data_IF_489828735145
#
_entry.id   IF_489828735145
#
_cell.length_a   1.000
_cell.length_b   1.000
_cell.length_c   1.000
_cell.angle_alpha   90.00
_cell.angle_beta   90.00
_cell.angle_gamma   90.00
#
_symmetry.space_group_name_H-M   'P 1'
#
loop_
_entity.id
_entity.type
_entity.pdbx_description
1 polymer ?
#
# COMPACT_ATOMS: atom_id res chain seq x y z
N UNK A 1 33.69 47.44 -2.96
CA UNK A 1 34.56 46.02 -2.23
C UNK A 1 33.20 44.95 -2.00
N UNK A 2 31.92 44.66 -2.69
CA UNK A 2 31.88 44.14 -3.33
C UNK A 2 31.89 42.60 -3.48
N UNK A 3 31.04 42.01 -2.68
CA UNK A 3 30.72 40.39 -2.14
C UNK A 3 30.05 40.13 -3.01
N UNK A 4 29.13 40.42 -4.16
CA UNK A 4 28.25 39.79 -4.73
C UNK A 4 28.52 39.81 -6.04
N UNK A 5 29.67 39.82 -6.17
CA UNK A 5 29.99 38.80 -7.62
C UNK A 5 30.36 37.24 -7.73
N UNK A 6 30.49 36.80 -6.81
CA UNK A 6 30.76 35.59 -6.47
C UNK A 6 29.90 34.24 -6.44
N UNK A 7 28.53 34.68 -6.74
CA UNK A 7 27.12 33.66 -6.21
C UNK A 7 26.25 33.88 -7.74
N UNK A 8 27.10 34.61 -8.68
CA UNK A 8 26.43 34.94 -10.14
C UNK A 8 27.16 33.82 -11.31
N UNK A 9 28.27 33.61 -10.56
CA UNK A 9 29.51 32.98 -11.61
C UNK A 9 29.21 31.23 -11.70
N UNK A 10 28.59 30.43 -10.76
CA UNK A 10 27.98 28.89 -10.61
C UNK A 10 26.23 28.72 -11.63
N UNK A 11 25.85 29.36 -12.66
CA UNK A 11 25.01 28.87 -13.43
C UNK A 11 25.36 28.50 -14.43
N UNK A 12 26.73 28.83 -14.86
CA UNK A 12 27.29 28.86 -16.23
C UNK A 12 28.01 27.58 -16.73
N UNK A 13 27.61 26.42 -16.19
CA UNK A 13 28.66 24.76 -16.51
C UNK A 13 27.36 23.62 -16.61
N UNK A 14 26.04 23.92 -17.17
CA UNK A 14 25.81 23.53 -18.14
C UNK A 14 25.49 23.12 -19.26
N UNK A 15 26.34 22.22 -20.10
CA UNK A 15 26.78 22.36 -21.85
C UNK A 15 25.24 22.01 -21.95
N UNK A 16 25.20 23.05 -23.16
CA UNK A 16 23.52 23.35 -24.02
C UNK A 16 23.65 22.17 -24.85
N UNK A 17 23.06 20.51 -24.30
CA UNK A 17 22.78 20.05 -25.35
C UNK A 17 21.83 20.49 -26.47
N UNK A 18 22.30 20.87 -27.28
CA UNK A 18 21.22 20.86 -28.99
C UNK A 18 20.41 19.46 -29.43
N UNK A 19 19.63 19.38 -29.27
CA UNK A 19 18.78 19.11 -30.30
C UNK A 19 19.20 17.94 -31.87
N UNK A 20 18.64 17.02 -31.67
CA UNK A 20 17.62 16.29 -32.32
C UNK A 20 17.74 14.67 -32.17
N UNK A 21 16.38 14.54 -31.91
CA UNK A 21 16.12 13.25 -30.66
C UNK A 21 15.98 13.69 -29.62
N UNK A 22 14.68 13.95 -28.94
CA UNK A 22 14.70 13.68 -27.02
C UNK A 22 15.37 14.61 -26.67
N UNK A 23 14.88 15.45 -25.83
CA UNK A 23 15.58 16.51 -25.14
C UNK A 23 15.99 16.02 -23.70
N UNK A 24 17.60 16.10 -23.10
CA UNK A 24 17.70 15.20 -22.15
C UNK A 24 17.08 15.34 -20.83
N UNK A 25 16.10 16.26 -20.30
CA UNK A 25 14.92 16.42 -19.40
C UNK A 25 13.79 15.02 -19.93
N UNK A 26 13.35 14.84 -20.87
CA UNK A 26 12.57 14.18 -21.16
C UNK A 26 13.26 12.56 -21.35
N UNK A 27 14.72 12.48 -21.50
CA UNK A 27 15.25 11.02 -21.66
C UNK A 27 15.53 10.86 -20.26
N UNK A 28 16.12 11.58 -19.13
CA UNK A 28 16.59 11.56 -18.30
C UNK A 28 15.60 10.84 -17.19
N UNK A 29 14.19 10.92 -17.37
CA UNK A 29 12.92 10.75 -16.75
C UNK A 29 12.31 9.68 -17.06
N UNK A 30 12.71 9.28 -18.64
CA UNK A 30 12.33 7.94 -19.15
C UNK A 30 13.71 6.70 -18.79
N UNK A 31 14.62 7.38 -18.07
CA UNK A 31 15.99 6.24 -17.88
C UNK A 31 15.31 5.16 -17.17
N UNK A 32 15.06 5.23 -15.94
CA UNK A 32 14.77 3.51 -15.45
C UNK A 32 13.53 3.35 -15.65
N UNK A 33 12.46 3.52 -16.84
CA UNK A 33 11.93 2.65 -17.59
C UNK A 33 12.73 1.89 -18.66
N UNK A 34 13.66 2.98 -19.20
CA UNK A 34 14.00 2.55 -20.28
C UNK A 34 15.04 1.04 -19.63
N UNK A 35 15.85 1.21 -18.67
CA UNK A 35 16.68 0.28 -18.21
C UNK A 35 16.25 -0.99 -17.73
N UNK A 36 14.96 -1.25 -16.74
CA UNK A 36 13.93 -2.07 -16.60
C UNK A 36 13.06 -2.94 -17.47
N UNK A 37 13.19 -1.87 -18.87
CA UNK A 37 12.23 -2.20 -19.84
C UNK A 37 11.00 -2.43 -20.33
N UNK A 38 10.72 -1.62 -19.32
CA UNK A 38 8.95 -1.32 -19.12
C UNK A 38 8.46 -0.02 -20.40
N UNK A 39 9.55 0.29 -21.25
CA UNK A 39 9.22 1.16 -22.37
C UNK A 39 8.60 0.76 -23.48
N UNK A 40 7.84 0.98 -24.51
CA UNK A 40 7.49 0.57 -25.58
C UNK A 40 8.53 0.83 -26.61
N UNK A 41 8.83 -0.31 -27.67
CA UNK A 41 9.51 -0.07 -28.85
C UNK A 41 9.85 1.36 -29.62
N UNK A 42 9.11 2.10 -29.84
CA UNK A 42 9.08 3.69 -30.24
C UNK A 42 9.94 4.35 -29.15
N UNK A 43 9.57 4.64 -27.77
CA UNK A 43 10.46 5.27 -27.14
C UNK A 43 11.43 4.01 -26.60
N UNK A 44 11.52 3.32 -26.80
CA UNK A 44 12.90 2.60 -26.42
C UNK A 44 14.12 2.95 -27.51
N UNK A 45 13.73 3.24 -29.00
CA UNK A 45 14.52 3.42 -29.42
C UNK A 45 15.06 4.93 -29.49
N UNK A 46 13.91 5.82 -28.93
CA UNK A 46 14.32 7.42 -29.13
C UNK A 46 15.27 7.64 -28.14
N UNK A 47 14.90 6.86 -26.36
CA UNK A 47 15.72 6.92 -25.95
C UNK A 47 17.10 6.17 -26.00
N UNK A 48 17.38 5.28 -26.46
CA UNK A 48 18.34 4.57 -26.96
C UNK A 48 19.24 5.77 -27.80
N UNK A 49 18.76 5.79 -28.44
CA UNK A 49 19.33 7.07 -29.32
C UNK A 49 20.27 7.77 -28.83
N UNK A 50 19.18 8.66 -27.91
CA UNK A 50 19.70 9.45 -27.04
C UNK A 50 21.18 9.25 -25.81
N UNK A 51 20.90 8.02 -25.49
CA UNK A 51 21.73 7.73 -24.10
C UNK A 51 23.18 7.36 -25.43
N UNK A 52 23.23 6.85 -26.45
CA UNK A 52 24.18 6.67 -27.69
C UNK A 52 25.20 7.95 -28.00
N UNK A 53 24.25 9.30 -27.92
CA UNK A 53 24.47 10.44 -28.49
C UNK A 53 25.13 11.32 -26.84
N UNK A 54 24.69 11.26 -25.54
CA UNK A 54 24.79 12.17 -24.80
C UNK A 54 25.54 11.32 -23.68
N UNK A 55 26.86 11.88 -23.30
CA UNK A 55 27.72 11.22 -22.46
C UNK A 55 27.21 11.10 -21.15
N UNK A 56 26.51 12.34 -20.48
CA UNK A 56 25.71 12.40 -19.32
C UNK A 56 24.74 11.32 -19.11
N UNK A 57 23.89 11.50 -20.37
CA UNK A 57 23.06 10.11 -20.15
C UNK A 57 23.38 8.63 -19.83
N UNK A 58 24.30 8.44 -20.82
CA UNK A 58 24.96 7.51 -20.78
C UNK A 58 25.67 7.05 -19.42
N UNK A 59 26.22 7.64 -18.27
CA UNK A 59 27.25 7.38 -17.35
C UNK A 59 25.14 7.48 -16.45
N UNK A 60 24.58 8.03 -16.48
CA UNK A 60 23.12 7.52 -15.48
C UNK A 60 22.43 6.24 -15.99
N UNK A 61 22.40 6.13 -16.68
CA UNK A 61 21.99 4.57 -17.36
C UNK A 61 23.02 3.67 -16.77
N UNK A 62 24.42 3.96 -17.24
CA UNK A 62 24.90 2.25 -16.70
C UNK A 62 24.66 2.90 -14.96
N UNK A 63 24.75 3.67 -14.27
CA UNK A 63 24.56 4.00 -13.06
C UNK A 63 22.96 2.78 -12.25
N UNK A 64 22.01 3.13 -12.97
CA UNK A 64 21.05 2.24 -12.79
C UNK A 64 21.00 0.98 -12.97
N UNK A 65 21.62 0.42 -13.95
CA UNK A 65 21.97 -0.78 -14.72
C UNK A 65 22.71 -1.69 -13.41
N UNK A 66 23.79 -0.87 -13.03
CA UNK A 66 25.11 -1.51 -12.11
C UNK A 66 23.70 -1.67 -10.48
N UNK A 67 23.05 -0.95 -9.80
CA UNK A 67 22.05 -0.94 -9.25
C UNK A 67 20.97 -1.81 -9.31
N UNK A 68 20.26 -2.29 -10.61
CA UNK A 68 19.61 -2.99 -10.63
C UNK A 68 20.14 -4.85 -10.59
N UNK A 69 21.86 -4.90 -10.87
CA UNK A 69 22.60 -5.78 -11.30
C UNK A 69 22.81 -6.33 -9.43
N UNK A 70 22.85 -5.05 -9.00
CA UNK A 70 23.39 -5.49 -7.41
C UNK A 70 22.09 -6.11 -7.21
N UNK A 71 20.87 -5.29 -6.98
CA UNK A 71 19.98 -6.12 -6.52
C UNK A 71 19.21 -7.51 -6.70
N UNK A 72 19.77 -7.89 -8.34
CA UNK A 72 19.13 -8.90 -8.93
C UNK A 72 19.92 -10.44 -8.47
N UNK A 73 21.46 -9.89 -8.09
CA UNK A 73 22.29 -10.84 -8.03
C UNK A 73 23.17 -10.86 -6.88
N UNK A 74 22.85 -9.77 -5.57
CA UNK A 74 23.22 -10.27 -4.42
C UNK A 74 21.59 -10.87 -3.63
N UNK A 75 20.50 -10.24 -3.59
CA UNK A 75 19.40 -10.69 -3.06
C UNK A 75 19.28 -12.16 -3.02
N UNK A 76 19.77 -13.13 -2.24
CA UNK A 76 19.32 -14.70 -2.67
C UNK A 76 17.71 -14.51 -2.59
N UNK A 77 16.95 -14.19 -3.44
CA UNK A 77 15.28 -14.91 -3.36
C UNK A 77 15.08 -15.99 -3.06
N UNK A 78 15.29 -16.04 -0.99
CA UNK A 78 14.55 -17.18 -0.98
C UNK A 78 13.49 -16.87 -0.43
N UNK A 79 12.45 -17.01 -1.71
CA UNK A 79 10.64 -17.45 -1.51
C UNK A 79 10.70 -18.47 -0.54
N UNK A 80 10.18 -18.63 0.52
CA UNK A 80 9.91 -19.81 1.21
C UNK A 80 8.76 -20.73 0.40
N UNK A 81 8.96 -21.90 0.78
CA UNK A 81 8.08 -22.54 -0.64
C UNK A 81 6.84 -22.93 0.62
N UNK A 82 6.37 -21.43 0.63
CA UNK A 82 5.04 -21.76 1.19
C UNK A 82 4.21 -22.66 -0.12
N UNK A 83 4.09 -23.99 -0.07
CA UNK A 83 2.96 -24.63 -0.20
C UNK A 83 1.26 -24.21 -0.06
N UNK A 84 1.17 -22.71 -0.35
CA UNK A 84 -0.15 -22.26 -0.54
C UNK A 84 -1.37 -23.11 -0.73
N UNK A 85 -1.03 -24.11 -1.81
CA UNK A 85 -2.37 -25.05 -2.33
C UNK A 85 -2.56 -25.87 -1.19
N UNK A 86 -1.26 -26.81 -0.60
CA UNK A 86 -1.85 -27.31 0.60
C UNK A 86 -2.77 -26.38 1.72
N UNK A 87 -2.25 -25.50 1.81
CA UNK A 87 -3.24 -24.75 2.96
C UNK A 87 -4.73 -24.38 2.56
N UNK A 88 -4.54 -23.99 0.88
CA UNK A 88 -6.13 -23.40 0.26
C UNK A 88 -6.82 -24.57 0.03
N UNK A 89 -6.22 -25.58 -0.58
CA UNK A 89 -7.44 -26.84 -1.17
C UNK A 89 -8.28 -27.43 -0.31
N UNK A 90 -8.19 -27.54 0.64
CA UNK A 90 -9.31 -28.03 1.70
C UNK A 90 -10.57 -27.13 1.77
N UNK A 91 -9.80 -25.84 1.40
CA UNK A 91 -11.13 -24.86 1.87
C UNK A 91 -11.38 -24.31 0.10
N UNK A 92 -10.73 -24.35 -0.51
CA UNK A 92 -11.80 -24.58 -1.96
C UNK A 92 -12.79 -25.53 -2.43
N UNK A 93 -12.11 -26.91 -1.41
CA UNK A 93 -13.31 -28.24 -1.79
C UNK A 93 -14.56 -28.08 -0.85
N UNK A 94 -14.11 -27.70 0.31
CA UNK A 94 -15.48 -26.78 1.14
C UNK A 94 -16.46 -26.09 0.10
N UNK A 95 -15.94 -25.44 -0.66
CA UNK A 95 -16.55 -24.24 -1.35
C UNK A 95 -17.58 -24.86 -2.34
N UNK A 96 -16.60 -25.77 -2.91
CA UNK A 96 -16.63 -26.59 -4.26
C UNK A 96 -17.92 -27.44 -3.80
N UNK A 97 -18.00 -28.41 -2.71
CA UNK A 97 -18.77 -29.01 -2.12
C UNK A 97 -20.23 -28.41 -1.32
N UNK A 98 -20.29 -27.21 -1.50
CA UNK A 98 -21.29 -26.29 -1.12
C UNK A 98 -21.93 -25.91 -2.48
N UNK A 99 -21.30 -25.68 -3.34
CA UNK A 99 -21.78 -25.73 -4.77
C UNK A 99 -22.45 -26.66 -5.33
N UNK A 100 -22.13 -27.72 -4.73
CA UNK A 100 -22.53 -29.23 -5.17
C UNK A 100 -24.10 -29.44 -4.33
N UNK A 101 -24.06 -28.71 -3.20
CA UNK A 101 -25.20 -29.06 -2.26
C UNK A 101 -27.17 -28.37 -2.88
N UNK A 102 -27.82 -29.23 -2.93
CA UNK A 102 -28.97 -29.16 -3.15
C UNK A 102 -29.84 -27.37 -2.36
N UNK A 103 -31.08 -27.22 -3.16
CA UNK A 103 -31.38 -26.02 -2.73
C UNK A 103 -32.03 -25.69 -1.13
N UNK A 104 -32.31 -27.40 -0.14
CA UNK A 104 -32.11 -27.31 0.87
C UNK A 104 -31.61 -27.59 1.42
N UNK A 105 -30.52 -27.49 1.51
CA UNK A 105 -28.91 -27.76 1.79
C UNK A 105 -28.53 -26.64 2.03
N UNK A 106 -28.44 -25.53 0.70
CA UNK A 106 -28.02 -24.42 0.75
C UNK A 106 -28.92 -23.16 1.77
N UNK A 107 -30.31 -23.81 1.99
CA UNK A 107 -30.90 -23.14 2.84
C UNK A 107 -30.78 -23.35 4.30
N UNK A 108 -30.29 -24.44 4.74
CA UNK A 108 -29.90 -24.87 6.27
C UNK A 108 -28.98 -24.21 6.49
N UNK A 109 -27.89 -23.77 5.70
CA UNK A 109 -26.52 -23.42 5.61
C UNK A 109 -26.58 -21.64 6.02
N UNK A 110 -27.70 -21.32 4.87
CA UNK A 110 -28.20 -19.90 5.60
C UNK A 110 -28.97 -19.35 7.03
N UNK A 111 -29.70 -19.94 7.17
CA UNK A 111 -30.56 -20.27 7.96
C UNK A 111 -29.19 -20.74 9.46
N UNK A 112 -28.37 -21.55 9.56
CA UNK A 112 -27.42 -21.49 10.47
C UNK A 112 -26.43 -20.54 10.47
N UNK A 113 -25.75 -19.55 9.54
CA UNK A 113 -25.30 -18.76 9.64
C UNK A 113 -26.05 -17.39 10.43
N UNK A 114 -27.36 -17.11 9.78
CA UNK A 114 -28.13 -15.92 10.56
C UNK A 114 -28.35 -16.26 11.95
N UNK A 115 -28.78 -17.31 12.88
CA UNK A 115 -28.82 -18.27 13.71
C UNK A 115 -26.97 -17.80 14.71
N UNK A 116 -26.50 -18.25 13.96
CA UNK A 116 -24.79 -17.59 14.85
C UNK A 116 -24.66 -15.90 14.88
N UNK A 117 -24.93 -15.12 13.40
CA UNK A 117 -24.56 -14.40 13.83
C UNK A 117 -25.84 -13.19 14.84
N UNK A 118 -27.09 -14.08 14.99
CA UNK A 118 -28.22 -13.46 16.08
C UNK A 118 -27.57 -13.64 17.26
N UNK A 119 -26.89 -14.68 17.73
CA UNK A 119 -26.34 -15.58 19.00
C UNK A 119 -25.03 -14.22 19.20
N UNK A 120 -24.14 -14.18 18.29
CA UNK A 120 -23.13 -13.18 18.52
C UNK A 120 -23.91 -11.74 18.66
N UNK A 121 -24.83 -11.19 18.03
CA UNK A 121 -25.45 -10.08 18.36
C UNK A 121 -26.22 -10.15 20.29
N UNK A 122 -26.59 -11.06 19.96
CA UNK A 122 -27.46 -11.23 21.35
C UNK A 122 -26.20 -10.91 22.58
N UNK A 123 -25.30 -11.64 22.07
CA UNK A 123 -23.34 -12.09 23.71
C UNK A 123 -23.43 -10.32 23.46
N UNK A 124 -23.38 -9.63 22.74
CA UNK A 124 -22.77 -8.25 22.27
C UNK A 124 -23.75 -7.19 23.19
N UNK A 125 -25.08 -7.51 23.11
CA UNK A 125 -26.27 -6.50 23.28
C UNK A 125 -26.53 -7.02 25.26
N UNK A 126 -26.10 -7.99 25.72
CA UNK A 126 -26.32 -8.45 26.67
C UNK A 126 -24.93 -7.45 27.87
N UNK A 127 -23.78 -7.84 26.90
CA UNK A 127 -22.93 -6.78 27.55
C UNK A 127 -23.06 -5.49 27.26
N UNK A 128 -23.61 -4.95 26.41
CA UNK A 128 -23.80 -3.33 26.45
C UNK A 128 -24.97 -2.97 27.25
N UNK A 129 -25.87 -3.98 27.98
CA UNK A 129 -27.04 -3.38 28.38
C UNK A 129 -26.20 -3.44 30.01
N UNK A 130 -25.72 -4.37 30.39
CA UNK A 130 -24.79 -4.79 31.14
C UNK A 130 -23.78 -3.61 31.94
N UNK A 131 -23.19 -2.98 31.16
CA UNK A 131 -21.99 -1.73 31.10
C UNK A 131 -23.01 -0.80 31.09
N UNK A 132 -24.07 -0.14 30.41
CA UNK A 132 -24.83 0.50 30.54
C UNK A 132 -25.47 0.77 32.10
N UNK A 133 -25.91 -0.66 32.96
CA UNK A 133 -26.36 -0.60 33.54
C UNK A 133 -25.10 0.03 35.21
N UNK A 134 -24.09 -0.42 34.68
CA UNK A 134 -23.50 0.13 35.80
C UNK A 134 -23.05 1.61 35.59
N UNK A 135 -23.29 1.94 34.56
CA UNK A 135 -22.68 3.14 34.38
C UNK A 135 -23.86 4.52 34.83
N UNK A 136 -24.95 3.63 34.84
CA UNK A 136 -26.21 4.41 35.38
C UNK A 136 -26.20 4.48 36.78
N UNK A 137 -26.03 2.92 37.46
CA UNK A 137 -25.70 2.86 39.03
C UNK A 137 -24.59 3.71 39.57
N UNK A 138 -23.50 4.16 38.72
CA UNK A 138 -22.51 4.64 38.97
C UNK A 138 -22.84 6.31 39.10
N UNK A 139 -24.12 6.80 37.84
CA UNK A 139 -24.16 8.06 38.48
C UNK A 139 -25.13 8.23 39.92
N UNK A 140 -25.86 7.39 40.04
CA UNK A 140 -26.72 7.25 41.59
C UNK A 140 -25.78 7.14 42.36
N UNK A 141 -24.35 6.85 42.75
CA UNK A 141 -23.76 6.42 44.01
C UNK A 141 -23.14 7.69 43.85
N UNK A 142 -22.73 8.44 42.90
CA UNK A 142 -21.91 9.74 42.97
C UNK A 142 -22.44 10.91 43.18
N UNK A 143 -23.74 11.02 42.18
CA UNK A 143 -24.87 11.88 42.22
C UNK A 143 -25.50 11.78 44.11
N UNK A 144 -25.09 12.21 45.33
CA UNK A 144 -25.81 12.82 46.33
C UNK A 144 -26.92 13.43 46.31
N UNK A 145 -28.46 12.55 46.26
CA UNK A 145 -29.64 13.19 45.72
C UNK A 145 -30.18 13.98 46.91
N UNK A 146 -29.19 13.98 48.02
CA UNK A 146 -29.43 14.46 49.34
C UNK A 146 -28.85 15.59 49.49
N UNK A 147 -27.61 15.86 48.85
CA UNK A 147 -27.20 17.06 48.78
C UNK A 147 -27.58 18.33 48.53
N UNK A 148 -28.80 18.53 47.78
CA UNK A 148 -29.37 19.56 47.32
C UNK A 148 -30.21 20.40 47.99
N UNK A 149 -30.71 19.35 49.13
CA UNK A 149 -31.61 19.92 50.04
C UNK A 149 -31.07 20.94 51.37
N UNK A 150 -29.72 20.77 51.55
CA UNK A 150 -28.95 21.79 52.52
C UNK A 150 -28.66 23.16 52.85
N UNK A 151 -28.87 23.80 51.25
CA UNK A 151 -28.14 25.58 51.19
C UNK A 151 -29.63 25.79 51.19
N UNK A 152 -30.71 26.13 52.12
CA UNK A 152 -31.14 27.48 52.35
C UNK A 152 -31.56 27.52 53.57
N UNK A 153 -30.32 29.07 53.74
CA UNK A 153 -30.07 28.97 54.95
C UNK A 153 -29.32 31.03 55.25
#
# INVERSE_FOLDING_TARGET
MNRQVALDAQKLTSPRHNQEATPCQDAQDLLSEYVEGSLDNKRRNEVAAHVASCPACAREAKALETMLDFLHGKVVRREPVLDIWHELAPKVQEVVAENRLGFFARLKLRVGRLLNNVALGAIWYTQAVAFNTERRLQKYVTTDPFAATGQEG
#
